data_IF_618706559614
#
_entry.id   IF_618706559614
#
_cell.length_a   1.000
_cell.length_b   1.000
_cell.length_c   1.000
_cell.angle_alpha   90.00
_cell.angle_beta   90.00
_cell.angle_gamma   90.00
#
_symmetry.space_group_name_H-M   'P 1'
#
loop_
_entity.id
_entity.type
_entity.pdbx_description
1 polymer ?
#
# COMPACT_ATOMS: atom_id res chain seq x y z
N UNK A 1 -33.52 23.32 -52.28
CA UNK A 1 -33.23 23.97 -50.42
C UNK A 1 -34.47 23.59 -49.84
N UNK A 2 -33.96 22.69 -48.91
CA UNK A 2 -34.70 22.41 -47.54
C UNK A 2 -34.34 21.90 -46.74
N UNK A 3 -33.99 22.02 -45.69
CA UNK A 3 -34.03 21.91 -44.34
C UNK A 3 -32.90 20.41 -43.88
N UNK A 4 -32.03 21.09 -43.10
CA UNK A 4 -31.72 20.21 -42.81
C UNK A 4 -32.06 20.40 -41.24
N UNK A 5 -32.01 18.96 -39.65
CA UNK A 5 -31.91 19.12 -38.68
C UNK A 5 -31.61 17.78 -38.08
N UNK A 6 -30.42 17.30 -38.16
CA UNK A 6 -29.86 16.13 -37.88
C UNK A 6 -29.18 16.78 -36.06
N UNK A 7 -30.26 16.04 -34.64
CA UNK A 7 -30.01 16.47 -33.70
C UNK A 7 -28.86 15.59 -33.17
N UNK A 8 -27.40 16.13 -33.39
CA UNK A 8 -26.37 15.03 -32.62
C UNK A 8 -26.67 14.97 -30.85
N UNK A 9 -27.34 13.77 -30.59
CA UNK A 9 -27.58 13.47 -29.02
C UNK A 9 -25.71 12.60 -28.49
N UNK A 10 -25.10 13.59 -27.75
CA UNK A 10 -24.04 13.12 -27.49
C UNK A 10 -24.35 12.19 -25.99
N UNK A 11 -24.59 10.76 -26.54
CA UNK A 11 -25.11 10.16 -25.28
C UNK A 11 -23.15 10.01 -24.50
N UNK A 12 -23.36 10.79 -23.53
CA UNK A 12 -22.31 10.52 -22.37
C UNK A 12 -22.37 8.96 -21.68
N UNK A 13 -21.93 7.99 -22.87
CA UNK A 13 -21.73 6.19 -22.27
C UNK A 13 -20.45 6.38 -21.31
N UNK A 14 -20.77 7.19 -19.88
CA UNK A 14 -20.00 6.88 -18.69
C UNK A 14 -19.89 5.42 -18.39
N UNK A 15 -18.68 4.74 -19.41
CA UNK A 15 -18.17 3.55 -18.96
C UNK A 15 -17.47 3.64 -17.19
N UNK A 16 -18.26 3.75 -15.97
CA UNK A 16 -17.74 3.59 -14.67
C UNK A 16 -16.72 2.39 -14.83
N UNK A 17 -15.97 1.77 -15.09
CA UNK A 17 -15.46 0.88 -15.04
C UNK A 17 -15.03 0.41 -13.83
N UNK A 18 -16.33 -0.68 -13.40
CA UNK A 18 -16.70 -1.13 -12.25
C UNK A 18 -14.71 -1.86 -12.04
N UNK A 19 -14.10 -1.41 -11.31
CA UNK A 19 -12.88 -1.76 -10.51
C UNK A 19 -13.84 -2.68 -9.12
N UNK A 20 -13.08 -4.23 -9.36
CA UNK A 20 -13.36 -5.07 -8.16
C UNK A 20 -12.82 -4.45 -7.22
N UNK A 21 -13.23 -3.79 -6.45
CA UNK A 21 -12.75 -3.60 -5.01
C UNK A 21 -13.29 -5.03 -4.16
N UNK A 22 -12.53 -5.83 -4.47
CA UNK A 22 -12.43 -6.81 -3.17
C UNK A 22 -11.39 -8.06 -3.71
N UNK A 23 -11.02 -8.23 -2.38
CA UNK A 23 -9.66 -9.51 -2.38
C UNK A 23 -8.05 -8.97 -2.72
N UNK A 24 -7.98 -7.46 -1.69
CA UNK A 24 -7.03 -7.53 -1.49
C UNK A 24 -7.14 -8.13 0.31
N UNK A 25 -6.01 -8.93 0.34
CA UNK A 25 -6.66 -9.62 1.64
C UNK A 25 -6.50 -8.75 3.12
N UNK A 26 -7.71 -9.01 3.48
CA UNK A 26 -7.58 -8.42 5.01
C UNK A 26 -6.35 -8.74 5.72
N UNK A 27 -5.58 -7.16 5.97
CA UNK A 27 -4.61 -6.75 6.76
C UNK A 27 -3.88 -8.29 7.37
N UNK A 28 -3.21 -8.61 6.13
CA UNK A 28 -1.80 -9.49 6.12
C UNK A 28 -1.34 -8.74 7.35
N UNK A 29 -1.18 -9.80 8.64
CA UNK A 29 -0.01 -9.40 10.05
C UNK A 29 0.96 -8.67 9.26
N UNK A 30 1.58 -7.87 9.67
CA UNK A 30 2.64 -6.97 9.46
C UNK A 30 3.90 -8.55 10.22
N UNK A 31 5.08 -8.04 8.77
CA UNK A 31 6.21 -9.02 9.16
C UNK A 31 7.01 -8.59 10.75
N UNK A 32 6.58 -9.09 11.69
CA UNK A 32 7.69 -9.44 12.67
C UNK A 32 9.10 -9.35 12.55
N UNK A 33 10.11 -8.70 12.92
CA UNK A 33 11.52 -9.41 12.50
C UNK A 33 11.66 -8.84 11.24
N UNK A 34 11.78 -8.15 10.71
CA UNK A 34 12.03 -7.79 9.35
C UNK A 34 13.29 -6.98 9.45
N UNK A 35 14.49 -7.35 8.47
CA UNK A 35 15.92 -6.92 8.62
C UNK A 35 15.81 -6.46 7.20
N UNK A 36 16.28 -4.49 7.39
CA UNK A 36 16.17 -3.53 6.33
C UNK A 36 17.39 -4.19 5.10
N UNK A 37 16.72 -4.11 4.07
CA UNK A 37 17.04 -4.84 2.97
C UNK A 37 17.20 -6.42 2.95
N UNK A 38 16.41 -6.92 3.36
CA UNK A 38 16.16 -8.41 2.94
C UNK A 38 14.81 -8.41 2.17
N UNK A 39 14.35 -9.40 1.65
CA UNK A 39 13.50 -9.88 0.34
C UNK A 39 12.03 -9.63 1.34
N UNK A 40 10.94 -9.10 0.75
CA UNK A 40 9.78 -8.55 1.31
C UNK A 40 8.93 -9.18 0.47
N UNK A 41 7.35 -9.85 0.22
CA UNK A 41 6.42 -10.28 0.06
C UNK A 41 5.61 -9.16 -1.21
N UNK A 42 6.16 -7.87 -0.89
CA UNK A 42 5.45 -7.06 -2.50
C UNK A 42 5.28 -5.56 -1.85
N UNK A 43 5.33 -4.71 -2.62
CA UNK A 43 5.01 -3.01 -1.95
C UNK A 43 3.73 -3.26 -1.53
N UNK A 44 3.61 -1.76 -0.34
CA UNK A 44 2.50 -1.59 0.51
C UNK A 44 2.02 -2.54 1.56
N UNK A 45 3.11 -3.52 1.95
CA UNK A 45 3.32 -4.08 2.95
C UNK A 45 3.79 -3.55 4.25
N UNK A 46 3.91 -3.52 5.36
CA UNK A 46 4.56 -2.95 6.68
C UNK A 46 4.86 -3.84 7.18
N UNK A 47 6.11 -3.90 8.13
CA UNK A 47 6.91 -4.60 9.19
C UNK A 47 7.14 -4.55 10.38
N UNK A 48 7.71 -4.71 11.57
CA UNK A 48 8.96 -4.43 12.46
C UNK A 48 9.86 -5.19 12.39
N UNK A 49 10.84 -3.72 12.35
CA UNK A 49 12.41 -4.11 12.90
C UNK A 49 12.51 -5.35 13.93
N UNK A 50 13.45 -6.23 13.73
CA UNK A 50 14.09 -7.45 14.45
C UNK A 50 14.00 -6.80 16.06
N UNK A 51 13.80 -5.78 16.66
CA UNK A 51 13.68 -5.07 17.72
C UNK A 51 12.64 -3.93 18.31
N UNK A 52 11.53 -4.30 17.45
CA UNK A 52 10.28 -3.45 17.95
C UNK A 52 11.00 -1.81 17.57
N UNK A 53 12.05 -1.17 17.32
CA UNK A 53 12.34 0.27 17.45
C UNK A 53 11.99 0.57 15.86
N UNK A 54 11.36 0.09 14.72
CA UNK A 54 11.57 0.95 13.34
C UNK A 54 10.33 0.34 13.10
N UNK A 55 8.96 0.64 12.24
CA UNK A 55 8.42 0.65 11.78
C UNK A 55 8.85 0.61 10.11
N UNK A 56 8.82 -0.91 9.06
CA UNK A 56 9.78 -1.15 7.98
C UNK A 56 8.29 -1.36 6.90
N UNK A 57 9.05 -0.73 5.79
CA UNK A 57 8.26 -0.34 4.29
C UNK A 57 8.31 -1.80 3.53
N UNK A 58 7.72 -2.19 2.66
CA UNK A 58 8.37 -2.81 1.68
C UNK A 58 8.44 -2.23 0.38
N UNK A 59 9.97 -1.95 -0.05
CA UNK A 59 9.77 -1.25 -1.14
C UNK A 59 10.07 -1.54 -2.65
N UNK A 60 9.81 -1.51 -3.74
CA UNK A 60 10.56 -1.94 -4.87
C UNK A 60 12.04 -1.50 -4.71
N UNK A 61 12.84 -2.25 -5.08
CA UNK A 61 14.30 -2.21 -5.05
C UNK A 61 14.71 -2.41 -6.47
N UNK A 62 14.47 -2.87 -7.75
CA UNK A 62 13.98 -3.40 -9.18
C UNK A 62 12.93 -3.67 -9.21
N UNK A 63 12.70 -3.98 -10.93
CA UNK A 63 11.54 -4.82 -11.44
C UNK A 63 11.11 -5.87 -10.97
N UNK A 64 10.02 -5.51 -9.98
CA UNK A 64 10.01 -7.02 -9.25
C UNK A 64 10.35 -8.04 -8.45
N UNK A 65 11.55 -7.52 -7.60
CA UNK A 65 12.24 -7.26 -6.61
C UNK A 65 12.10 -6.60 -5.22
N UNK A 66 11.85 -6.59 -4.35
CA UNK A 66 11.38 -5.91 -2.73
C UNK A 66 12.30 -6.10 -1.77
N UNK A 67 12.47 -4.70 -1.06
CA UNK A 67 13.69 -4.98 -0.08
C UNK A 67 12.38 -4.46 1.55
N UNK A 68 12.86 -4.79 2.55
CA UNK A 68 12.26 -4.01 3.27
C UNK A 68 13.60 -2.78 3.82
N UNK A 69 12.90 -1.82 3.77
CA UNK A 69 13.41 -0.48 4.17
C UNK A 69 12.56 0.42 5.73
N UNK A 70 13.82 1.19 6.18
CA UNK A 70 13.01 1.93 7.25
C UNK A 70 12.28 3.03 6.94
N UNK A 71 10.56 2.83 7.40
CA UNK A 71 9.79 4.00 7.42
C UNK A 71 9.51 4.62 8.33
N UNK A 72 9.84 4.42 9.57
CA UNK A 72 9.57 5.46 10.71
C UNK A 72 10.37 5.24 11.90
N UNK A 73 11.31 5.91 12.65
CA UNK A 73 11.84 4.98 14.12
C UNK A 73 11.02 5.56 15.04
N UNK A 74 10.16 4.55 15.85
CA UNK A 74 9.33 4.29 17.01
C UNK A 74 9.61 5.61 18.52
N UNK A 75 10.96 4.65 18.64
CA UNK A 75 11.33 5.48 19.87
C UNK A 75 11.47 7.16 20.21
N UNK A 76 12.09 7.45 18.84
CA UNK A 76 11.78 8.99 18.66
C UNK A 76 10.79 9.54 18.93
N UNK A 77 9.61 8.77 19.34
CA UNK A 77 8.12 9.18 19.76
C UNK A 77 7.79 8.64 21.02
N UNK A 78 8.53 7.77 21.46
CA UNK A 78 8.06 7.60 22.65
C UNK A 78 6.93 5.89 22.17
N UNK A 79 7.42 5.74 20.90
CA UNK A 79 5.78 4.48 20.24
C UNK A 79 6.67 3.22 20.15
N UNK A 80 6.16 2.17 19.94
CA UNK A 80 6.69 0.66 19.58
C UNK A 80 6.15 0.41 18.09
N UNK A 81 6.80 -0.21 17.58
CA UNK A 81 6.48 -1.29 16.54
C UNK A 81 5.00 -2.53 17.10
N UNK A 82 4.10 -1.75 16.79
CA UNK A 82 3.00 -2.99 16.77
C UNK A 82 2.79 -4.05 15.42
N UNK A 83 3.48 -5.24 15.72
CA UNK A 83 3.65 -6.79 15.01
C UNK A 83 2.25 -6.95 14.30
N UNK A 84 1.16 -6.31 14.73
CA UNK A 84 -0.29 -6.65 14.18
C UNK A 84 -0.14 -5.48 12.82
N UNK A 85 0.05 -4.88 13.02
CA UNK A 85 0.05 -3.50 12.07
C UNK A 85 1.17 -2.84 11.21
N UNK A 86 2.55 -3.14 12.00
CA UNK A 86 3.66 -3.12 11.77
C UNK A 86 3.93 -1.20 11.26
N UNK A 87 3.32 -0.69 11.98
CA UNK A 87 3.29 0.44 12.46
C UNK A 87 3.61 1.08 13.68
N UNK A 88 4.25 2.25 14.54
CA UNK A 88 4.75 2.94 15.75
C UNK A 88 3.42 3.23 16.11
N UNK A 89 3.50 2.38 17.09
CA UNK A 89 1.89 3.14 18.15
C UNK A 89 2.19 3.32 19.32
N UNK A 90 1.47 4.06 20.19
CA UNK A 90 1.85 4.33 21.74
C UNK A 90 2.14 3.15 22.72
N UNK A 91 3.07 3.20 23.36
CA UNK A 91 3.30 2.21 24.41
C UNK A 91 1.68 2.21 25.30
#
# INVERSE_FOLDING_TARGET
>A
MKSAIIVFTFALASAAASIPDALAPRADLAVCNAKKGESCPGSGVFACENNGGHSMYCAEKSRGKFNWIYADNCPDSKKHCDCRTGLCVPN
#
